data_IF_619353651859
#
_entry.id   IF_619353651859
#
_cell.length_a   1.000
_cell.length_b   1.000
_cell.length_c   1.000
_cell.angle_alpha   90.00
_cell.angle_beta   90.00
_cell.angle_gamma   90.00
#
_symmetry.space_group_name_H-M   'P 1'
#
loop_
_entity.id
_entity.type
_entity.pdbx_description
1 polymer ?
#
# COMPACT_ATOMS: atom_id res chain seq x y z
N UNK A 1 -6.42 -12.71 -18.60
CA UNK A 1 -5.41 -13.07 -16.96
C UNK A 1 -6.65 -12.43 -15.91
N UNK A 2 -7.06 -13.54 -15.24
CA UNK A 2 -7.90 -13.00 -13.99
C UNK A 2 -6.84 -11.99 -12.93
N UNK A 3 -7.11 -10.79 -12.94
CA UNK A 3 -5.91 -10.52 -11.27
C UNK A 3 -6.17 -10.18 -10.21
N UNK A 4 -5.40 -11.07 -9.18
CA UNK A 4 -6.06 -10.97 -7.99
C UNK A 4 -5.83 -9.39 -7.25
N UNK A 5 -7.13 -9.57 -6.51
CA UNK A 5 -6.78 -7.95 -5.46
C UNK A 5 -6.33 -8.94 -3.95
N UNK A 6 -5.32 -8.30 -3.01
CA UNK A 6 -5.64 -8.07 -1.94
C UNK A 6 -5.35 -6.73 -1.30
N UNK A 7 -5.77 -6.79 0.20
CA UNK A 7 -5.89 -5.67 0.86
C UNK A 7 -5.38 -6.24 2.29
N UNK A 8 -4.19 -5.28 2.96
CA UNK A 8 -3.83 -5.11 3.96
C UNK A 8 -4.15 -4.30 4.71
N UNK A 9 -4.45 -3.98 5.81
CA UNK A 9 -5.10 -3.07 6.94
C UNK A 9 -5.87 -3.45 8.12
N UNK A 10 -6.41 -2.19 8.66
CA UNK A 10 -7.14 -2.62 10.03
C UNK A 10 -8.78 -3.51 9.85
N UNK A 11 -9.09 -4.09 10.02
CA UNK A 11 -10.20 -4.96 10.08
C UNK A 11 -11.49 -4.43 10.19
N UNK A 12 -11.20 -3.46 10.49
CA UNK A 12 -12.90 -2.69 10.12
C UNK A 12 -12.89 -1.77 9.17
N UNK A 13 -11.65 -1.26 7.87
CA UNK A 13 -11.53 -0.44 6.86
C UNK A 13 -12.01 -1.96 5.76
N UNK A 14 -10.82 -3.28 5.91
CA UNK A 14 -10.69 -4.26 5.36
C UNK A 14 -11.90 -4.92 4.58
N UNK A 15 -12.81 -5.01 5.66
CA UNK A 15 -14.12 -6.13 5.11
C UNK A 15 -14.62 -4.99 4.42
N UNK A 16 -14.88 -3.95 3.81
CA UNK A 16 -15.69 -3.39 2.53
C UNK A 16 -14.74 -4.69 1.59
N UNK A 17 -13.48 -4.39 1.50
CA UNK A 17 -12.99 -4.92 0.16
C UNK A 17 -12.95 -6.56 -0.02
N UNK A 18 -13.88 -7.56 1.34
CA UNK A 18 -14.19 -8.71 0.78
C UNK A 18 -15.54 -8.76 -0.31
N UNK A 19 -15.95 -7.47 0.37
CA UNK A 19 -17.57 -7.39 -0.70
C UNK A 19 -16.99 -7.45 -2.23
N UNK A 20 -15.94 -6.86 -2.35
CA UNK A 20 -15.53 -6.61 -3.61
C UNK A 20 -14.71 -7.30 -4.42
N UNK A 21 -14.56 -8.80 -3.74
CA UNK A 21 -14.17 -9.91 -4.05
C UNK A 21 -11.96 -9.74 -4.13
N UNK A 22 -11.78 -8.67 -3.12
CA UNK A 22 -10.71 -9.20 -2.80
C UNK A 22 -10.08 -10.22 -1.48
N UNK A 23 -9.23 -10.70 -1.43
CA UNK A 23 -8.53 -11.40 -0.64
C UNK A 23 -8.03 -10.33 0.44
N UNK A 24 -8.88 -10.69 2.08
CA UNK A 24 -8.46 -9.54 2.87
C UNK A 24 -7.47 -10.22 3.89
N UNK A 25 -6.62 -9.26 4.15
CA UNK A 25 -5.50 -9.69 5.61
C UNK A 25 -5.25 -8.68 6.64
N UNK A 26 -6.13 -9.00 7.13
CA UNK A 26 -6.83 -7.76 8.76
C UNK A 26 -5.21 -7.95 9.71
N UNK A 27 -4.67 -7.02 9.63
CA UNK A 27 -3.74 -7.17 10.55
C UNK A 27 -3.56 -6.38 12.16
N UNK A 28 -3.11 -6.81 13.20
CA UNK A 28 -3.02 -5.79 14.21
C UNK A 28 -1.95 -4.95 15.08
N UNK A 29 -0.89 -5.40 14.02
CA UNK A 29 0.55 -4.92 14.22
C UNK A 29 1.22 -4.73 12.84
N UNK A 30 2.25 -3.96 13.17
CA UNK A 30 3.56 -3.67 11.83
C UNK A 30 4.52 -4.62 11.49
N UNK A 31 4.67 -5.70 12.17
CA UNK A 31 5.66 -6.33 12.24
C UNK A 31 4.76 -7.57 11.38
N UNK A 32 3.47 -8.26 11.63
CA UNK A 32 2.25 -8.89 10.89
C UNK A 32 2.45 -8.32 10.07
N UNK A 33 2.01 -7.07 9.50
CA UNK A 33 1.59 -6.30 8.24
C UNK A 33 3.22 -6.68 7.60
N UNK A 34 4.47 -6.24 7.55
CA UNK A 34 5.45 -6.37 7.15
C UNK A 34 5.99 -8.04 6.71
N UNK A 35 5.40 -9.17 7.63
CA UNK A 35 5.56 -10.25 7.23
C UNK A 35 4.56 -10.46 6.03
N UNK A 36 2.96 -10.33 5.84
CA UNK A 36 2.03 -10.43 5.34
C UNK A 36 2.36 -9.45 3.69
N UNK A 37 2.50 -8.14 4.01
CA UNK A 37 3.18 -7.88 2.54
C UNK A 37 4.36 -8.50 1.82
N UNK A 38 5.26 -9.25 2.52
CA UNK A 38 6.58 -10.17 1.92
C UNK A 38 5.91 -11.34 1.24
N UNK A 39 4.75 -12.14 2.25
CA UNK A 39 4.41 -13.00 1.51
C UNK A 39 3.27 -13.01 0.29
N UNK A 40 2.45 -12.14 0.46
CA UNK A 40 1.34 -12.02 -0.84
C UNK A 40 2.18 -11.30 -1.85
N UNK A 41 3.18 -10.68 -1.84
CA UNK A 41 3.97 -9.97 -3.10
C UNK A 41 4.95 -11.33 -3.89
N UNK A 42 4.94 -12.39 -2.83
CA UNK A 42 5.69 -13.31 -3.75
C UNK A 42 4.49 -14.02 -4.55
N UNK A 43 3.41 -14.05 -4.43
CA UNK A 43 2.11 -14.57 -5.18
C UNK A 43 1.33 -13.91 -6.22
N UNK A 44 0.48 -13.99 -7.35
CA UNK A 44 0.21 -13.55 -8.27
C UNK A 44 -0.82 -12.37 -8.13
N UNK A 45 -0.75 -11.53 -6.84
CA UNK A 45 -1.82 -10.12 -6.93
C UNK A 45 -1.21 -9.31 -7.53
N UNK A 46 -1.82 -8.89 -8.77
CA UNK A 46 -1.72 -7.76 -9.86
C UNK A 46 -1.66 -6.51 -8.73
N UNK A 47 -2.88 -6.25 -7.54
CA UNK A 47 -2.89 -5.04 -7.06
C UNK A 47 -2.83 -5.58 -5.33
N UNK A 48 -2.58 -4.69 -4.69
CA UNK A 48 -2.43 -4.88 -3.20
C UNK A 48 -2.70 -3.64 -2.62
N UNK A 49 -3.96 -3.55 -1.56
CA UNK A 49 -4.81 -2.16 -1.10
C UNK A 49 -3.34 -1.89 -0.03
N UNK A 50 -3.34 -1.11 0.73
CA UNK A 50 -2.19 -0.75 2.18
C UNK A 50 -2.87 0.29 2.40
N UNK A 51 -3.12 0.48 4.30
CA UNK A 51 -3.78 1.82 4.63
C UNK A 51 -2.49 2.75 5.30
N UNK A 52 -3.18 3.67 4.59
CA UNK A 52 -1.79 4.82 4.83
C UNK A 52 -1.17 4.55 6.29
N UNK A 53 -1.33 4.54 7.28
CA UNK A 53 -1.28 4.08 8.53
C UNK A 53 0.02 3.23 8.88
N UNK A 54 -0.20 2.17 7.85
CA UNK A 54 0.52 0.95 7.92
C UNK A 54 1.65 1.58 6.89
N UNK A 55 1.33 1.71 5.96
CA UNK A 55 2.29 2.27 4.69
C UNK A 55 3.52 3.26 5.26
N UNK A 56 2.92 4.42 5.82
CA UNK A 56 4.02 4.92 6.45
C UNK A 56 4.88 4.77 7.31
N UNK A 57 4.43 3.10 8.18
CA UNK A 57 5.94 2.51 8.60
C UNK A 57 6.83 1.16 7.92
N UNK A 58 6.04 1.08 6.76
CA UNK A 58 7.04 0.04 5.86
C UNK A 58 6.86 0.48 4.65
N UNK A 59 7.22 2.22 4.28
CA UNK A 59 7.70 2.50 3.37
C UNK A 59 9.26 1.98 2.63
N UNK A 60 10.21 1.86 3.13
CA UNK A 60 11.16 1.24 2.99
C UNK A 60 10.80 0.11 2.24
N UNK A 61 10.29 -0.95 3.17
CA UNK A 61 9.97 -2.12 2.49
C UNK A 61 8.92 -2.52 1.20
N UNK A 62 7.98 -1.11 0.70
CA UNK A 62 6.95 -0.94 -0.33
C UNK A 62 7.98 -0.23 -1.14
N UNK A 63 8.93 0.49 -1.00
CA UNK A 63 9.91 0.87 -2.15
C UNK A 63 10.58 -0.13 -3.38
N UNK A 64 10.97 -1.05 -2.13
CA UNK A 64 11.41 -2.29 -2.85
C UNK A 64 9.97 -3.26 -4.17
N UNK A 65 8.94 -3.07 -4.02
CA UNK A 65 8.62 -3.40 -4.96
C UNK A 65 8.03 -2.04 -6.42
N UNK A 66 8.77 -1.37 -6.00
CA UNK A 66 8.13 -0.24 -6.93
C UNK A 66 8.33 0.22 -8.07
N UNK A 67 9.70 -0.86 -8.92
CA UNK A 67 10.08 -1.37 -10.21
C UNK A 67 9.30 -2.18 -10.66
N UNK A 68 8.73 -2.82 -10.03
CA UNK A 68 8.24 -4.09 -10.19
C UNK A 68 6.55 -3.92 -11.15
N UNK A 69 6.68 -4.76 -11.99
CA UNK A 69 5.24 -4.70 -13.11
C UNK A 69 3.87 -5.42 -11.84
N UNK A 70 4.49 -6.30 -11.29
CA UNK A 70 3.36 -6.79 -9.86
C UNK A 70 4.35 -7.16 -8.38
N UNK A 71 3.58 -6.90 -7.77
CA UNK A 71 2.41 -6.16 -6.87
C UNK A 71 2.28 -4.70 -7.75
N UNK A 72 1.45 -4.07 -8.20
CA UNK A 72 0.85 -2.71 -8.03
C UNK A 72 0.77 -2.37 -6.50
N UNK A 73 0.54 -1.73 -5.33
CA UNK A 73 0.90 -1.46 -4.31
C UNK A 73 -0.46 -0.02 -4.31
N UNK A 74 -0.78 0.02 -3.78
CA UNK A 74 -1.72 1.45 -4.12
C UNK A 74 -2.77 1.75 -1.94
N UNK A 75 -1.44 2.74 -1.74
CA UNK A 75 -2.05 3.60 -0.57
C UNK A 75 -3.34 3.92 -0.62
N UNK A 76 -4.18 3.87 0.34
CA UNK A 76 -5.46 4.57 0.79
C UNK A 76 -5.76 4.84 2.25
N UNK A 77 -6.83 5.64 2.83
CA UNK A 77 -7.21 6.43 3.92
C UNK A 77 -7.11 5.33 4.68
N UNK A 78 -6.51 5.35 6.17
CA UNK A 78 -6.74 4.58 7.31
C UNK A 78 -8.13 5.22 7.62
N UNK A 79 -8.57 4.52 9.33
CA UNK A 79 -9.41 4.71 10.03
C UNK A 79 -8.80 6.23 11.21
N UNK A 80 -7.51 6.06 11.20
CA UNK A 80 -6.54 6.94 11.74
C UNK A 80 -6.59 8.18 11.85
N UNK A 81 -5.75 8.98 12.26
CA UNK A 81 -5.53 10.18 11.59
C UNK A 81 -5.30 10.49 10.41
N UNK A 82 -5.48 10.89 9.28
CA UNK A 82 -4.66 11.71 8.12
C UNK A 82 -3.47 12.02 7.72
N UNK A 83 -2.19 11.47 7.59
CA UNK A 83 -1.22 11.33 7.66
C UNK A 83 -0.90 12.35 5.71
N UNK A 84 0.15 12.57 5.62
CA UNK A 84 0.54 12.74 4.13
C UNK A 84 1.23 12.28 3.00
N UNK A 85 1.13 10.98 4.11
CA UNK A 85 2.00 9.70 3.20
C UNK A 85 2.20 9.82 1.59
N UNK A 86 0.91 9.83 1.09
CA UNK A 86 0.51 9.64 -0.33
C UNK A 86 1.26 10.81 -1.19
N UNK A 87 1.00 11.96 -0.59
CA UNK A 87 0.96 13.39 -0.89
C UNK A 87 2.63 13.37 -0.98
N UNK A 88 3.61 13.27 -0.22
CA UNK A 88 5.06 13.22 0.02
C UNK A 88 5.63 12.21 -0.95
N UNK A 89 5.32 11.08 -0.95
CA UNK A 89 5.24 10.18 -2.12
C UNK A 89 5.29 10.87 -3.53
N UNK A 90 3.75 11.29 -3.77
CA UNK A 90 4.06 12.20 -5.13
C UNK A 90 4.66 13.64 -4.99
N UNK A 91 5.03 14.37 -4.18
CA UNK A 91 6.23 15.24 -4.20
C UNK A 91 7.35 14.47 -4.62
N UNK A 92 8.05 13.46 -3.96
CA UNK A 92 9.61 13.11 -4.08
C UNK A 92 9.57 13.02 -5.26
N UNK A 93 8.40 11.70 -5.87
CA UNK A 93 8.23 11.35 -7.74
C UNK A 93 8.48 12.47 -8.30
N UNK A 94 7.70 14.09 -8.09
CA UNK A 94 7.69 14.84 -8.86
C UNK A 94 9.67 15.75 -8.80
N UNK A 95 9.67 15.68 -7.83
CA UNK A 95 11.44 16.21 -7.56
C UNK A 95 12.14 15.38 -8.25
N UNK A 96 12.06 13.88 -8.30
CA UNK A 96 12.86 13.22 -8.81
C UNK A 96 12.69 12.90 -10.65
N UNK A 97 11.84 13.71 -11.07
CA UNK A 97 11.46 13.60 -12.18
C UNK A 97 11.47 14.75 -12.90
N UNK A 98 11.75 16.23 -12.34
CA UNK A 98 11.39 17.44 -12.86
C UNK A 98 12.99 18.14 -12.37
N UNK A 99 13.29 17.90 -11.05
CA UNK A 99 14.46 18.22 -10.56
C UNK A 99 14.12 19.74 -9.50
N UNK A 100 12.54 19.88 -9.71
CA UNK A 100 11.94 21.28 -9.15
C UNK A 100 10.76 20.84 -8.39
N UNK A 101 10.42 21.22 -7.16
CA UNK A 101 8.99 21.21 -6.51
C UNK A 101 7.95 21.82 -7.00
N UNK A 102 7.20 21.30 -7.96
CA UNK A 102 6.02 22.16 -8.59
C UNK A 102 4.75 22.55 -7.75
N UNK A 103 4.98 22.01 -5.98
CA UNK A 103 3.76 21.86 -5.10
C UNK A 103 4.15 23.59 -4.02
N UNK A 104 5.21 24.53 -4.45
CA UNK A 104 5.85 25.12 -3.73
C UNK A 104 4.84 26.26 -3.69
#
# INVERSE_FOLDING_TARGET
>A
MKTKIAAIGEKDIMLIFKAVGADVFAVHDIEQAAITLKKIAKEDYGIIFITETIAEKLDALIMQYSDMVKPSIVVIPGLGKRNNYAVSILRNAIIKASGTDVFS
#
